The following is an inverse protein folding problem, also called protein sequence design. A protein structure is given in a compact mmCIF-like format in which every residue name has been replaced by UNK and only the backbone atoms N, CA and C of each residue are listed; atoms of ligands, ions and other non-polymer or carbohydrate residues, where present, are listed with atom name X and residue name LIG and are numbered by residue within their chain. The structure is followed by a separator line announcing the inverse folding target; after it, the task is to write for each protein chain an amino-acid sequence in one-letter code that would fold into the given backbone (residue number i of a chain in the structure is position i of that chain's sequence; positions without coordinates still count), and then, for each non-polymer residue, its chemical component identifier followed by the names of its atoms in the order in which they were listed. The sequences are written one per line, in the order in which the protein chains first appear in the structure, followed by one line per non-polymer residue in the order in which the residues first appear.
data_IF_321827624614
#
_entry.id   IF_321827624614
#
_cell.length_a   1.000
_cell.length_b   1.000
_cell.length_c   1.000
_cell.angle_alpha   90.00
_cell.angle_beta   90.00
_cell.angle_gamma   90.00
#
_symmetry.space_group_name_H-M   'P 1'
#
loop_
_entity.id
_entity.type
_entity.pdbx_description
1 polymer ?
#
# COMPACT_ATOMS: atom_id res chain seq x y z
N UNK A 1 23.08 -9.96 3.40
CA UNK A 1 22.44 -9.27 2.14
C UNK A 1 22.73 -8.56 1.47
N UNK A 2 22.48 -8.58 -0.18
CA UNK A 2 23.16 -7.00 -0.82
C UNK A 2 22.44 -6.09 -0.99
N UNK A 3 21.11 -5.93 -0.65
CA UNK A 3 20.34 -4.90 -0.30
C UNK A 3 20.68 -3.72 0.47
N UNK A 4 20.49 -2.48 0.31
CA UNK A 4 20.62 -1.69 1.18
C UNK A 4 19.10 -0.85 2.40
N UNK A 5 18.04 -1.52 1.53
CA UNK A 5 16.67 -1.85 2.47
C UNK A 5 16.04 -2.77 2.43
N UNK A 6 15.49 -3.83 3.14
CA UNK A 6 15.41 -4.45 2.55
C UNK A 6 13.70 -5.16 3.34
N UNK A 7 12.47 -5.25 3.22
CA UNK A 7 11.48 -5.33 3.45
C UNK A 7 10.96 -6.98 3.48
N UNK A 8 10.57 -7.54 4.10
CA UNK A 8 10.15 -8.32 4.67
C UNK A 8 9.08 -8.67 5.45
N UNK A 9 7.82 -9.74 4.78
CA UNK A 9 6.34 -9.49 4.96
C UNK A 9 6.52 -11.12 5.57
N UNK A 10 5.00 -11.05 6.50
CA UNK A 10 4.97 -12.77 6.60
C UNK A 10 5.67 -13.34 7.46
N UNK A 11 6.90 -12.49 8.64
CA UNK A 11 7.82 -13.29 9.62
C UNK A 11 6.90 -14.55 10.26
N UNK A 12 6.07 -14.34 10.50
CA UNK A 12 5.56 -15.71 11.58
C UNK A 12 5.79 -16.58 12.87
N UNK A 13 6.75 -14.98 12.77
CA UNK A 13 8.19 -15.38 14.48
C UNK A 13 7.05 -14.78 15.62
N UNK A 14 8.36 -15.41 16.75
CA UNK A 14 7.80 -15.15 18.12
C UNK A 14 8.73 -13.97 18.56
N UNK A 15 8.51 -12.88 19.35
CA UNK A 15 9.27 -12.08 19.97
C UNK A 15 10.73 -12.58 20.25
N UNK A 16 11.00 -13.96 20.77
CA UNK A 16 12.46 -15.08 21.23
C UNK A 16 12.80 -15.02 20.41
N UNK A 17 12.26 -15.58 18.66
CA UNK A 17 13.01 -15.68 17.67
C UNK A 17 13.55 -14.16 17.30
N UNK A 18 13.28 -13.41 17.12
CA UNK A 18 13.30 -11.88 16.87
C UNK A 18 14.78 -11.90 17.13
N UNK A 19 15.47 -11.97 18.34
CA UNK A 19 16.43 -11.67 18.92
C UNK A 19 17.84 -12.84 18.41
N UNK A 20 17.31 -13.85 17.80
CA UNK A 20 17.73 -15.07 17.10
C UNK A 20 18.26 -14.98 15.55
N UNK A 21 17.01 -14.37 14.30
CA UNK A 21 17.29 -14.22 13.42
C UNK A 21 16.91 -12.96 12.80
N UNK A 22 16.16 -12.08 13.68
CA UNK A 22 15.98 -10.48 13.26
C UNK A 22 17.03 -9.26 13.46
N UNK A 23 18.00 -9.87 13.84
CA UNK A 23 19.49 -8.77 14.35
C UNK A 23 20.25 -9.26 13.76
N UNK A 24 20.91 -8.61 12.25
CA UNK A 24 21.86 -8.58 11.70
C UNK A 24 22.68 -7.59 12.21
N UNK A 25 24.22 -7.82 12.06
CA UNK A 25 25.46 -6.80 12.51
C UNK A 25 25.37 -5.49 11.44
N UNK A 26 25.01 -5.81 10.21
CA UNK A 26 25.21 -4.61 9.18
C UNK A 26 23.68 -4.17 9.22
N UNK A 27 22.79 -4.50 9.74
CA UNK A 27 21.46 -3.43 9.28
C UNK A 27 20.57 -3.09 10.73
N UNK A 28 20.38 -1.97 10.55
CA UNK A 28 18.92 -1.53 11.85
C UNK A 28 17.98 -2.48 11.33
N UNK A 29 17.16 -2.83 12.19
CA UNK A 29 16.15 -3.58 12.26
C UNK A 29 14.76 -3.03 12.52
N UNK A 30 13.79 -2.72 12.21
CA UNK A 30 12.20 -2.26 12.57
C UNK A 30 11.38 -3.99 12.50
N UNK A 31 11.13 -4.34 13.59
CA UNK A 31 10.26 -5.65 12.97
C UNK A 31 8.78 -5.30 14.11
N UNK A 32 7.79 -5.00 12.93
CA UNK A 32 7.10 -5.27 13.90
C UNK A 32 5.91 -6.30 13.80
N UNK A 33 5.44 -6.76 15.12
CA UNK A 33 4.77 -8.32 15.19
C UNK A 33 3.45 -8.38 15.81
N UNK A 34 2.50 -8.91 15.60
CA UNK A 34 0.67 -8.71 15.88
C UNK A 34 1.00 -9.02 16.97
N UNK A 35 -0.12 -8.32 18.31
CA UNK A 35 0.22 -8.48 19.36
C UNK A 35 -1.10 -9.18 19.90
N UNK A 36 -2.35 -9.91 19.04
CA UNK A 36 -3.33 -10.49 19.39
C UNK A 36 -3.26 -11.95 18.84
N UNK A 37 -2.36 -12.23 17.40
CA UNK A 37 -1.82 -13.72 17.42
C UNK A 37 -0.65 -13.77 16.78
N UNK A 38 -0.37 -14.84 18.15
CA UNK A 38 0.80 -15.34 18.16
C UNK A 38 1.57 -15.80 16.74
N UNK A 39 2.44 -16.17 15.46
CA UNK A 39 3.29 -16.71 14.61
C UNK A 39 2.10 -16.10 13.44
N UNK A 40 1.11 -15.67 13.31
CA UNK A 40 1.00 -14.59 12.30
C UNK A 40 1.02 -13.53 11.65
N UNK A 41 1.15 -12.90 10.53
CA UNK A 41 1.26 -12.23 9.48
C UNK A 41 2.92 -11.50 10.15
N UNK A 42 3.24 -10.20 10.47
CA UNK A 42 4.64 -9.28 11.12
C UNK A 42 5.59 -9.31 9.59
N UNK A 43 5.93 -7.84 9.90
CA UNK A 43 7.03 -7.16 8.97
C UNK A 43 8.11 -6.86 9.39
N UNK A 44 9.13 -7.03 8.73
CA UNK A 44 10.25 -6.75 8.78
C UNK A 44 11.15 -5.69 7.78
N UNK A 45 11.77 -4.62 8.68
CA UNK A 45 12.06 -3.52 7.81
C UNK A 45 13.71 -3.32 8.42
N UNK A 46 14.39 -3.11 7.16
CA UNK A 46 16.00 -3.22 7.67
C UNK A 46 16.78 -2.75 6.89
N UNK A 47 17.70 -1.51 7.47
CA UNK A 47 18.28 -0.32 6.81
C UNK A 47 19.45 -0.84 7.06
N UNK A 48 20.73 -0.81 5.98
CA UNK A 48 21.49 -1.24 5.93
C UNK A 48 22.34 0.09 6.55
N UNK A 49 23.01 -0.38 7.85
CA UNK A 49 24.33 0.57 8.07
C UNK A 49 25.17 1.44 7.43
N UNK A 50 25.55 2.57 7.59
CA UNK A 50 26.33 3.05 6.39
C UNK A 50 27.90 2.83 7.01
N UNK A 51 28.72 2.39 5.91
CA UNK A 51 29.77 2.06 6.27
C UNK A 51 30.83 2.92 5.80
N UNK A 52 32.47 2.86 5.74
CA UNK A 52 33.31 4.19 6.07
C UNK A 52 33.41 4.35 5.06
N UNK A 53 33.24 3.67 3.37
CA UNK A 53 33.56 3.87 2.31
C UNK A 53 31.85 4.58 1.33
N UNK A 54 31.12 4.17 1.76
CA UNK A 54 29.89 4.82 1.60
C UNK A 54 29.95 6.44 1.11
N UNK A 55 29.50 6.86 0.00
CA UNK A 55 29.45 8.25 -0.53
C UNK A 55 28.03 8.97 0.53
N UNK A 56 28.81 10.59 1.24
CA UNK A 56 28.19 10.95 2.06
C UNK A 56 26.43 11.16 1.57
N UNK A 57 26.18 10.87 0.15
CA UNK A 57 24.80 10.86 -0.10
C UNK A 57 24.10 9.31 0.54
N UNK A 58 24.99 8.50 0.08
CA UNK A 58 24.54 7.15 0.78
C UNK A 58 24.13 7.17 2.16
N UNK A 59 25.44 7.65 2.96
CA UNK A 59 24.69 7.92 4.18
C UNK A 59 23.74 8.65 5.07
N UNK A 60 23.18 9.27 3.73
CA UNK A 60 22.24 10.28 4.59
C UNK A 60 20.84 9.57 3.76
N UNK A 61 21.18 8.61 3.22
CA UNK A 61 20.03 7.93 2.81
C UNK A 61 19.94 6.51 3.25
N UNK A 62 20.63 6.38 4.21
CA UNK A 62 20.42 5.27 4.79
C UNK A 62 20.88 5.85 6.66
N UNK A 63 20.19 6.73 6.65
CA UNK A 63 20.44 7.33 8.34
C UNK A 63 18.58 7.60 8.97
N UNK A 64 18.38 6.74 9.26
CA UNK A 64 16.91 6.75 9.76
C UNK A 64 17.03 7.69 10.91
N UNK A 65 15.98 9.21 10.62
CA UNK A 65 15.63 9.88 11.49
C UNK A 65 14.17 9.63 12.47
N UNK A 66 13.30 8.62 11.52
CA UNK A 66 12.26 8.36 12.51
C UNK A 66 11.56 7.23 12.01
N UNK A 67 11.06 6.32 12.91
CA UNK A 67 10.01 5.17 13.09
C UNK A 67 9.34 5.39 13.81
N UNK A 68 7.66 4.67 12.64
CA UNK A 68 6.66 4.46 13.32
C UNK A 68 5.78 3.14 12.89
N UNK A 69 5.08 2.72 13.95
CA UNK A 69 4.29 1.21 13.62
C UNK A 69 2.56 1.99 13.19
N UNK A 70 2.59 1.22 12.28
CA UNK A 70 1.15 1.21 11.50
C UNK A 70 1.06 2.24 10.71
N UNK A 71 -0.23 2.60 9.78
CA UNK A 71 -0.75 3.23 8.35
C UNK A 71 -1.35 4.68 9.38
N UNK A 72 -1.89 4.37 10.56
CA UNK A 72 -2.56 5.34 10.97
C UNK A 72 -2.05 6.40 12.08
N UNK A 73 -1.16 6.44 12.80
CA UNK A 73 -0.48 6.56 13.38
C UNK A 73 -1.27 6.89 15.07
N UNK A 74 -2.13 5.59 14.81
CA UNK A 74 -2.92 5.75 16.25
C UNK A 74 -2.07 4.90 17.37
N UNK A 75 -1.27 4.30 17.44
CA UNK A 75 -0.20 3.00 17.85
C UNK A 75 0.69 3.91 18.79
N UNK A 76 0.94 3.80 20.03
CA UNK A 76 1.67 4.41 21.18
C UNK A 76 3.16 4.35 20.94
N UNK A 77 4.03 5.27 20.46
CA UNK A 77 5.19 5.08 20.76
C UNK A 77 5.90 4.59 21.76
N UNK A 78 6.39 3.55 21.57
CA UNK A 78 7.08 2.77 22.82
C UNK A 78 7.93 3.19 23.81
N UNK A 79 8.72 4.48 23.69
CA UNK A 79 9.32 5.38 24.65
C UNK A 79 8.51 6.05 25.05
N UNK A 80 7.69 6.90 24.39
CA UNK A 80 6.88 8.11 25.24
C UNK A 80 5.71 8.06 25.50
N UNK A 81 4.95 6.64 25.33
CA UNK A 81 3.72 6.48 25.71
C UNK A 81 2.98 7.45 25.09
N UNK A 82 3.05 8.09 23.93
CA UNK A 82 1.93 8.16 23.42
C UNK A 82 1.71 8.44 21.88
N UNK A 83 0.26 8.54 20.98
CA UNK A 83 0.36 7.82 19.97
C UNK A 83 1.19 8.91 19.14
N UNK A 84 1.06 8.48 17.72
CA UNK A 84 1.79 9.21 16.68
C UNK A 84 1.36 10.14 16.00
N UNK A 85 0.09 9.75 16.08
CA UNK A 85 -0.45 11.30 15.51
C UNK A 85 -0.66 12.60 16.72
N UNK A 86 -0.44 12.28 17.66
CA UNK A 86 -0.22 13.59 18.97
C UNK A 86 1.01 13.94 19.15
N UNK A 87 2.35 13.37 18.32
CA UNK A 87 3.22 13.93 18.63
C UNK A 87 3.58 14.97 17.72
N UNK A 88 4.34 15.90 17.86
CA UNK A 88 4.97 16.98 17.64
C UNK A 88 5.60 16.35 16.08
N UNK A 89 5.55 17.20 14.95
CA UNK A 89 5.96 17.43 13.59
C UNK A 89 7.53 16.68 13.81
N UNK A 90 8.17 17.27 14.37
CA UNK A 90 9.25 17.49 14.53
C UNK A 90 10.15 16.00 15.38
N UNK A 91 8.82 15.33 15.48
CA UNK A 91 8.93 13.86 16.17
C UNK A 91 8.28 12.55 16.05
N UNK A 92 7.28 12.96 14.93
CA UNK A 92 6.41 12.14 14.02
C UNK A 92 6.73 12.50 12.26
N UNK A 93 6.43 11.26 11.89
CA UNK A 93 6.85 11.19 10.25
C UNK A 93 5.28 11.84 9.85
N UNK A 94 4.57 11.95 10.35
CA UNK A 94 3.26 12.33 9.85
C UNK A 94 2.31 12.04 8.59
N UNK A 95 1.73 13.09 7.68
CA UNK A 95 0.66 12.19 6.86
C UNK A 95 -0.99 11.76 7.42
N UNK A 96 -0.87 12.08 8.53
CA UNK A 96 -2.28 10.90 9.04
C UNK A 96 -3.43 11.57 8.73
N UNK A 97 -4.57 11.24 8.36
CA UNK A 97 -5.79 11.31 8.49
C UNK A 97 -6.56 11.88 9.80
N UNK A 98 -7.28 12.97 9.47
CA UNK A 98 -7.94 13.72 11.08
C UNK A 98 -9.17 14.03 10.57
N UNK A 99 -10.00 14.85 11.48
CA UNK A 99 -10.53 15.67 11.53
C UNK A 99 -11.61 15.15 10.55
N UNK A 100 -12.38 16.41 9.71
CA UNK A 100 -13.44 16.27 8.76
C UNK A 100 -13.25 15.16 7.79
N UNK A 101 -12.05 14.97 6.93
CA UNK A 101 -10.98 13.73 6.10
C UNK A 101 -11.91 12.40 6.76
N UNK A 102 -11.68 12.30 8.21
CA UNK A 102 -11.78 10.96 8.56
C UNK A 102 -13.49 10.73 8.76
N UNK A 103 -14.19 12.04 9.39
CA UNK A 103 -15.43 11.65 9.40
C UNK A 103 -16.22 11.78 8.04
N UNK A 104 -15.65 12.09 6.73
CA UNK A 104 -16.54 11.63 5.19
C UNK A 104 -15.69 10.37 4.96
N UNK A 105 -14.56 9.73 5.07
CA UNK A 105 -14.23 8.22 5.20
C UNK A 105 -15.24 7.14 6.02
N UNK A 106 -16.01 8.10 6.91
CA UNK A 106 -17.31 7.10 8.22
C UNK A 106 -16.43 6.33 8.61
N UNK A 107 -14.98 6.10 9.03
CA UNK A 107 -14.02 5.23 9.93
C UNK A 107 -14.27 5.86 11.53
N UNK A 108 -14.06 4.90 12.30
CA UNK A 108 -14.27 5.01 13.58
C UNK A 108 -12.86 4.67 14.17
N UNK A 109 -13.10 5.32 15.32
CA UNK A 109 -11.09 5.64 16.27
C UNK A 109 -10.96 4.04 16.49
N UNK A 110 -11.72 3.31 16.50
CA UNK A 110 -11.19 1.67 16.96
C UNK A 110 -11.23 1.48 15.82
N UNK A 111 -11.61 1.08 15.09
CA UNK A 111 -11.27 0.71 13.48
C UNK A 111 -10.05 0.95 13.11
N UNK A 112 -9.75 2.53 13.27
CA UNK A 112 -8.45 2.72 13.12
C UNK A 112 -7.31 2.00 13.79
N UNK A 113 -7.55 2.07 14.75
CA UNK A 113 -6.88 0.90 16.22
C UNK A 113 -7.18 -0.55 15.74
N UNK A 114 -7.62 -0.78 15.46
CA UNK A 114 -7.29 -2.48 14.38
C UNK A 114 -6.81 -2.69 13.62
N UNK A 115 -6.97 -1.82 12.65
CA UNK A 115 -6.19 -1.47 11.26
C UNK A 115 -4.84 -1.69 11.52
N UNK A 116 -3.84 -0.88 12.83
CA UNK A 116 -2.84 -0.78 12.96
C UNK A 116 -2.13 -1.98 13.72
N UNK A 117 -3.23 -2.73 14.54
CA UNK A 117 -3.06 -3.69 15.60
C UNK A 117 -2.33 -5.02 15.50
N UNK A 118 -2.53 -5.07 14.19
CA UNK A 118 -2.03 -6.69 12.76
C UNK A 118 -1.01 -6.75 12.76
N UNK A 119 0.16 -5.85 12.87
CA UNK A 119 1.23 -6.00 12.87
C UNK A 119 1.70 -5.84 11.02
N UNK A 120 0.71 -4.87 10.57
CA UNK A 120 1.35 -5.01 9.07
C UNK A 120 1.75 -3.96 8.58
N UNK A 121 2.21 -2.80 9.09
CA UNK A 121 2.78 -1.71 8.55
C UNK A 121 4.03 -1.31 9.50
N UNK A 122 5.33 -1.30 8.89
CA UNK A 122 6.41 -0.84 9.61
C UNK A 122 6.93 0.07 8.68
N UNK A 123 7.41 1.96 9.14
CA UNK A 123 7.51 2.65 8.52
C UNK A 123 8.98 3.47 9.27
N UNK A 124 10.27 3.80 8.32
CA UNK A 124 10.91 4.86 8.77
C UNK A 124 11.12 6.26 7.79
N UNK A 125 11.66 7.23 8.29
CA UNK A 125 11.83 8.51 7.78
C UNK A 125 13.02 8.49 7.91
N UNK A 126 13.94 8.59 6.60
CA UNK A 126 15.41 8.51 6.34
C UNK A 126 15.69 10.59 6.01
N UNK A 127 17.12 10.24 6.45
CA UNK A 127 17.53 11.50 6.16
C UNK A 127 17.67 12.86 5.43
N UNK A 128 17.55 11.96 4.31
CA UNK A 128 17.23 12.68 2.86
C UNK A 128 15.61 13.14 2.46
N UNK A 129 14.80 12.80 3.30
CA UNK A 129 13.36 13.18 3.08
C UNK A 129 12.74 11.82 2.94
N UNK A 130 13.16 10.88 2.57
CA UNK A 130 12.19 9.36 1.81
C UNK A 130 11.29 8.58 2.85
N UNK A 131 10.42 8.67 2.67
CA UNK A 131 9.90 7.99 3.67
C UNK A 131 9.61 6.47 3.06
N UNK A 132 10.19 5.32 3.90
CA UNK A 132 9.98 3.78 3.30
C UNK A 132 8.90 3.29 4.25
N UNK A 133 7.57 2.24 3.34
CA UNK A 133 6.77 1.57 4.07
C UNK A 133 6.71 0.09 4.17
N UNK A 134 6.97 -0.49 4.77
CA UNK A 134 7.18 -2.26 4.85
C UNK A 134 5.69 -2.73 4.99
N UNK A 135 4.74 -3.27 4.35
CA UNK A 135 3.91 -3.51 4.29
C UNK A 135 3.45 -5.16 3.95
N UNK A 136 2.62 -5.51 4.73
CA UNK A 136 1.56 -6.34 4.74
C UNK A 136 0.27 -6.24 4.36
N UNK A 137 -0.59 -6.35 3.30
CA UNK A 137 -1.79 -6.16 3.21
C UNK A 137 -2.74 -6.93 3.62
N UNK A 138 -3.83 -7.02 3.59
CA UNK A 138 -4.82 -7.98 4.23
C UNK A 138 -5.46 -8.65 2.88
N UNK A 139 -5.41 -9.44 2.87
CA UNK A 139 -6.10 -10.28 1.16
C UNK A 139 -7.79 -10.86 1.49
N UNK A 140 -8.08 -10.91 2.91
CA UNK A 140 -9.72 -11.64 3.10
C UNK A 140 -9.99 -12.75 2.71
N UNK A 141 -8.21 -13.57 2.83
CA UNK A 141 -8.61 -14.72 2.13
C UNK A 141 -10.34 -15.66 2.64
N UNK A 142 -10.57 -15.92 3.90
CA UNK A 142 -12.12 -16.51 4.18
C UNK A 142 -13.16 -15.57 3.25
N UNK A 143 -13.22 -14.79 2.40
CA UNK A 143 -13.98 -14.05 1.90
C UNK A 143 -15.31 -13.37 2.24
N UNK A 144 -15.01 -13.15 3.87
CA UNK A 144 -15.87 -12.11 4.97
C UNK A 144 -16.37 -10.85 4.82
N UNK A 145 -17.46 -10.24 4.95
CA UNK A 145 -17.65 -9.26 4.50
C UNK A 145 -16.88 -8.33 5.31
N UNK A 146 -16.89 -8.40 6.66
CA UNK A 146 -15.66 -7.56 7.57
C UNK A 146 -14.33 -7.33 6.98
N UNK A 147 -13.75 -8.60 6.59
CA UNK A 147 -12.81 -9.14 6.29
C UNK A 147 -12.04 -8.23 4.91
N UNK A 148 -13.66 -8.20 4.18
CA UNK A 148 -13.37 -7.01 2.65
C UNK A 148 -12.97 -5.81 3.09
N UNK A 149 -14.34 -4.92 4.36
CA UNK A 149 -14.02 -3.89 5.02
C UNK A 149 -12.82 -3.52 5.39
N UNK A 150 -12.20 -4.71 6.22
CA UNK A 150 -10.90 -4.44 6.90
C UNK A 150 -9.90 -3.88 5.64
N UNK A 151 -10.18 -4.44 4.61
CA UNK A 151 -8.70 -5.06 3.76
C UNK A 151 -9.14 -3.25 2.80
N UNK A 152 -10.45 -3.12 2.95
CA UNK A 152 -10.65 -1.45 1.79
C UNK A 152 -10.33 -0.62 3.08
N UNK A 153 -10.52 -0.14 3.96
CA UNK A 153 -10.14 0.46 4.99
C UNK A 153 -8.63 0.68 5.08
N UNK A 154 -8.16 -0.49 5.36
CA UNK A 154 -6.45 -0.62 5.05
C UNK A 154 -5.71 -0.31 3.68
N UNK A 155 -6.43 -0.43 2.66
CA UNK A 155 -5.66 0.07 1.38
C UNK A 155 -5.84 1.85 1.49
N UNK A 156 -7.65 2.20 1.59
CA UNK A 156 -7.55 3.37 1.79
C UNK A 156 -6.51 4.49 2.92
N UNK A 157 -6.39 3.86 3.68
CA UNK A 157 -5.97 4.94 4.84
C UNK A 157 -4.25 4.81 4.47
N UNK A 158 -4.07 3.51 3.71
CA UNK A 158 -2.56 3.33 3.56
C UNK A 158 -1.98 4.42 2.54
N UNK A 159 -3.07 3.86 1.38
CA UNK A 159 -2.39 5.14 0.15
C UNK A 159 -2.94 6.68 0.30
N UNK A 160 -4.21 7.17 1.05
CA UNK A 160 -4.29 8.72 1.64
C UNK A 160 -2.82 9.15 2.38
N UNK A 161 -2.57 8.47 3.23
CA UNK A 161 -1.47 8.96 4.29
C UNK A 161 0.19 8.97 3.54
N UNK A 162 0.09 7.86 2.18
CA UNK A 162 1.02 8.01 1.43
C UNK A 162 1.10 9.41 0.69
N UNK A 163 -0.13 10.36 0.10
CA UNK A 163 -0.19 11.22 -0.54
C UNK A 163 -0.23 12.56 0.54
N UNK A 164 -0.95 12.39 1.58
CA UNK A 164 -0.60 13.38 2.14
C UNK A 164 0.63 13.59 3.22
N UNK A 165 1.92 12.20 2.75
CA UNK A 165 3.57 12.59 2.79
C UNK A 165 3.46 13.68 1.57
N UNK A 166 3.55 13.02 0.56
CA UNK A 166 4.26 13.48 -0.48
C UNK A 166 3.67 14.89 -0.77
N UNK A 167 2.58 15.17 -1.01
CA UNK A 167 1.67 16.56 -0.71
C UNK A 167 2.86 17.61 0.50
N UNK A 168 3.73 17.08 1.70
CA UNK A 168 4.36 17.61 1.97
C UNK A 168 6.00 17.33 1.49
N UNK A 169 5.88 17.21 0.47
CA UNK A 169 7.44 16.80 -0.07
C UNK A 169 8.16 15.86 0.77
N UNK A 170 7.69 15.06 0.65
CA UNK A 170 8.14 13.72 1.41
C UNK A 170 8.58 12.70 -0.19
N UNK A 171 9.56 12.39 -0.45
CA UNK A 171 9.66 11.19 -1.37
C UNK A 171 9.51 9.77 -0.45
N UNK A 172 8.48 8.93 -1.39
CA UNK A 172 7.37 8.01 -0.87
C UNK A 172 7.41 6.67 -1.57
N UNK A 173 8.42 5.91 -0.65
CA UNK A 173 8.16 4.39 -1.00
C UNK A 173 7.86 3.43 -0.45
N UNK A 174 6.67 3.14 -1.43
CA UNK A 174 5.96 1.74 -0.33
C UNK A 174 6.47 0.25 -1.03
N UNK A 175 6.93 -0.76 -0.03
CA UNK A 175 7.31 -1.67 -0.43
C UNK A 175 6.56 -2.81 0.59
N UNK A 176 7.12 -4.07 -0.52
CA UNK A 176 6.10 -5.34 0.84
C UNK A 176 4.59 -5.84 -0.50
N UNK A 177 3.86 -6.56 0.26
CA UNK A 177 2.65 -7.33 -0.20
C UNK A 177 1.50 -6.77 0.05
N UNK A 178 0.95 -5.79 -1.16
CA UNK A 178 -0.19 -4.96 -1.27
C UNK A 178 -1.13 -6.13 -1.25
N UNK A 179 -1.44 -7.23 -1.86
CA UNK A 179 -2.25 -8.92 -2.06
C UNK A 179 -3.24 -8.06 -3.11
N UNK A 180 -2.88 -7.55 -4.15
CA UNK A 180 -4.39 -7.09 -5.57
C UNK A 180 -3.33 -7.45 -6.75
N UNK A 181 -3.70 -7.61 -7.70
CA UNK A 181 -3.04 -8.04 -8.97
C UNK A 181 -3.92 -6.81 -9.42
N UNK A 182 -3.20 -5.84 -10.13
CA UNK A 182 -4.34 -4.40 -10.14
C UNK A 182 -4.76 -4.56 -12.02
N UNK A 183 -3.69 -4.89 -12.85
CA UNK A 183 -4.43 -5.88 -14.36
C UNK A 183 -4.65 -6.85 -13.98
N UNK A 184 -4.93 -7.16 -15.58
CA UNK A 184 -5.64 -8.76 -15.96
C UNK A 184 -4.43 -10.16 -15.88
N UNK A 185 -3.19 -9.03 -16.47
CA UNK A 185 -2.14 -9.79 -17.05
C UNK A 185 -1.04 -9.98 -15.50
N UNK A 186 -1.78 -9.63 -14.24
CA UNK A 186 -0.91 -9.81 -13.14
C UNK A 186 -2.13 -11.32 -12.32
N UNK A 187 -3.05 -11.79 -12.81
CA UNK A 187 -3.76 -12.58 -12.56
C UNK A 187 -3.64 -13.97 -13.57
N UNK A 188 -2.76 -14.87 -13.27
CA UNK A 188 -2.80 -16.31 -14.20
C UNK A 188 -4.42 -16.91 -13.58
N UNK A 189 -4.94 -16.70 -12.46
CA UNK A 189 -5.99 -17.53 -12.44
C UNK A 189 -7.38 -17.11 -13.22
N UNK A 190 -7.36 -15.71 -13.04
CA UNK A 190 -8.34 -15.33 -13.60
C UNK A 190 -8.47 -15.23 -15.38
N UNK A 191 -6.92 -15.15 -15.60
CA UNK A 191 -6.32 -15.07 -17.30
C UNK A 191 -6.82 -16.46 -17.63
N UNK A 192 -6.58 -17.71 -16.56
CA UNK A 192 -7.15 -18.99 -17.25
C UNK A 192 -8.24 -19.72 -17.34
N UNK A 193 -9.45 -18.34 -16.08
CA UNK A 193 -11.30 -18.98 -16.37
C UNK A 193 -11.29 -18.25 -17.44
N UNK A 194 -11.12 -16.81 -17.91
CA UNK A 194 -11.67 -16.07 -18.54
C UNK A 194 -11.29 -16.77 -20.33
N UNK A 195 -10.11 -17.70 -20.40
CA UNK A 195 -9.60 -18.65 -21.67
C UNK A 195 -10.71 -19.65 -21.43
N UNK A 196 -10.65 -20.26 -20.47
CA UNK A 196 -11.70 -21.38 -20.58
C UNK A 196 -13.13 -20.76 -20.89
N UNK A 197 -13.81 -19.91 -20.30
CA UNK A 197 -15.26 -19.25 -20.62
C UNK A 197 -15.36 -18.73 -21.77
N UNK A 198 -14.09 -18.60 -22.98
CA UNK A 198 -13.97 -17.82 -24.39
C UNK A 198 -14.44 -16.50 -24.05
N UNK A 199 -14.03 -15.98 -22.77
CA UNK A 199 -14.24 -14.54 -22.64
C UNK A 199 -13.03 -13.95 -23.23
N UNK A 200 -12.27 -13.96 -23.19
CA UNK A 200 -10.86 -13.73 -23.87
C UNK A 200 -9.96 -14.60 -24.72
N UNK A 201 -9.35 -13.91 -25.86
CA UNK A 201 -8.38 -14.55 -26.76
C UNK A 201 -6.45 -15.06 -25.89
N UNK A 202 -6.55 -16.03 -25.81
CA UNK A 202 -5.51 -17.04 -25.07
C UNK A 202 -4.50 -16.61 -26.77
N UNK A 203 -3.54 -15.51 -26.46
CA UNK A 203 -2.73 -15.20 -27.37
C UNK A 203 -0.79 -14.60 -26.22
N UNK A 204 -1.31 -15.28 -25.18
CA UNK A 204 0.01 -14.66 -24.07
C UNK A 204 1.63 -15.04 -24.93
N UNK A 205 1.31 -15.95 -25.73
CA UNK A 205 2.56 -16.10 -26.76
C UNK A 205 3.14 -15.40 -27.24
N UNK A 206 2.25 -14.22 -27.59
CA UNK A 206 2.81 -13.37 -28.21
C UNK A 206 3.40 -12.02 -27.46
N UNK A 207 3.59 -12.38 -25.76
CA UNK A 207 3.38 -11.05 -24.73
C UNK A 207 2.87 -10.28 -24.36
N UNK A 208 2.89 -9.56 -23.46
CA UNK A 208 2.02 -9.03 -22.08
C UNK A 208 1.28 -7.98 -22.80
N UNK A 209 2.02 -7.21 -23.84
CA UNK A 209 1.82 -5.55 -24.24
C UNK A 209 0.98 -6.48 -25.80
N UNK A 210 0.93 -7.29 -26.44
CA UNK A 210 -0.43 -8.08 -27.37
C UNK A 210 -1.34 -8.60 -27.07
N UNK A 211 -0.97 -8.94 -25.69
CA UNK A 211 -2.24 -9.87 -24.92
C UNK A 211 -3.22 -8.87 -24.39
N UNK A 212 -2.84 -7.93 -23.69
CA UNK A 212 -3.68 -6.54 -23.73
C UNK A 212 -4.14 -5.72 -24.58
N UNK A 213 -3.69 -5.50 -25.66
CA UNK A 213 -4.33 -4.92 -26.88
C UNK A 213 -5.21 -5.96 -27.08
N UNK A 214 -5.05 -7.23 -27.84
CA UNK A 214 -5.96 -7.72 -28.08
C UNK A 214 -7.58 -8.06 -26.97
N UNK A 215 -7.45 -7.92 -26.07
CA UNK A 215 -8.56 -8.22 -25.05
C UNK A 215 -8.49 -7.28 -24.22
N UNK A 216 -8.33 -5.84 -24.74
CA UNK A 216 -8.38 -4.30 -24.37
C UNK A 216 -9.86 -4.07 -23.35
N UNK A 217 -10.42 -4.42 -23.91
CA UNK A 217 -11.80 -3.82 -23.10
C UNK A 217 -11.86 -4.92 -21.79
N UNK A 218 -11.68 -6.33 -21.67
CA UNK A 218 -11.76 -6.87 -20.94
C UNK A 218 -10.40 -6.13 -19.82
N UNK A 219 -9.37 -6.07 -20.24
CA UNK A 219 -8.42 -5.86 -19.44
C UNK A 219 -8.86 -4.43 -18.30
N UNK A 220 -9.45 -3.47 -19.61
CA UNK A 220 -9.83 -2.09 -18.98
C UNK A 220 -10.61 -2.23 -18.02
N UNK A 221 -11.93 -3.41 -17.92
CA UNK A 221 -12.95 -3.98 -17.12
C UNK A 221 -12.38 -4.23 -15.65
N UNK A 222 -11.28 -5.17 -16.07
CA UNK A 222 -10.50 -6.05 -14.91
C UNK A 222 -10.13 -4.84 -13.58
N UNK A 223 -9.72 -3.76 -14.16
CA UNK A 223 -8.98 -2.58 -13.15
C UNK A 223 -9.90 -2.49 -12.28
N UNK A 224 -11.74 -2.35 -13.00
CA UNK A 224 -12.36 -1.75 -11.65
C UNK A 224 -13.43 -2.87 -11.12
N UNK A 225 -13.13 -4.26 -11.95
CA UNK A 225 -13.73 -5.30 -11.43
C UNK A 225 -14.01 -5.53 -10.12
N UNK A 226 -13.14 -5.21 -8.82
CA UNK A 226 -13.22 -5.14 -7.54
C UNK A 226 -13.32 -4.19 -6.95
N UNK A 227 -14.09 -3.80 -5.28
CA UNK A 227 -13.43 -2.63 -5.15
C UNK A 227 -11.78 -2.28 -4.81
N UNK A 228 -11.05 -3.55 -4.41
CA UNK A 228 -10.00 -2.96 -4.06
C UNK A 228 -9.06 -2.90 -5.01
N UNK A 229 -9.26 -3.38 -6.50
CA UNK A 229 -8.33 -2.94 -7.53
C UNK A 229 -8.96 -1.46 -7.99
N UNK A 230 -10.13 -1.22 -8.00
CA UNK A 230 -10.69 0.57 -7.64
C UNK A 230 -10.17 1.53 -7.22
N UNK A 231 -9.36 0.82 -5.79
CA UNK A 231 -8.80 1.90 -4.92
C UNK A 231 -7.57 1.76 -5.45
N UNK A 232 -7.35 0.87 -5.70
CA UNK A 232 -5.67 0.75 -5.99
C UNK A 232 -4.89 1.51 -7.22
N UNK A 233 -6.18 1.53 -8.47
CA UNK A 233 -5.83 2.10 -9.21
C UNK A 233 -5.96 3.94 -9.25
N UNK A 234 -6.68 4.41 -8.45
CA UNK A 234 -7.21 5.79 -8.07
C UNK A 234 -5.72 6.00 -7.65
N UNK A 235 -4.89 5.36 -7.02
CA UNK A 235 -3.21 5.40 -6.94
C UNK A 235 -2.34 5.94 -7.89
N UNK A 236 -2.09 4.63 -8.61
CA UNK A 236 -1.01 4.05 -9.28
C UNK A 236 -1.29 4.79 -10.52
N UNK A 237 -0.22 5.25 -11.29
CA UNK A 237 -0.08 5.09 -12.72
C UNK A 237 -0.44 3.89 -13.61
N UNK A 238 -1.42 4.29 -14.34
CA UNK A 238 -1.92 3.13 -15.67
C UNK A 238 -0.48 2.51 -16.17
N UNK A 239 -0.59 1.45 -16.33
CA UNK A 239 0.43 0.72 -17.15
C UNK A 239 -0.26 0.47 -19.14
N UNK A 240 -1.21 0.26 -18.47
CA UNK A 240 -2.64 0.06 -20.15
C UNK A 240 -2.25 1.14 -20.37
N UNK A 241 -2.32 1.70 -21.91
CA UNK A 241 -2.01 2.69 -22.85
C UNK A 241 -3.31 3.55 -23.12
N UNK A 242 -4.33 2.66 -22.86
CA UNK A 242 -5.93 2.97 -23.30
C UNK A 242 -6.80 3.30 -22.12
N UNK A 243 -6.14 2.97 -20.79
CA UNK A 243 -6.62 3.37 -19.29
C UNK A 243 -6.61 4.80 -18.50
N UNK A 244 -7.32 5.45 -18.24
CA UNK A 244 -7.59 7.07 -18.41
C UNK A 244 -6.67 7.03 -16.93
N UNK A 245 -5.92 8.22 -16.81
CA UNK A 245 -5.00 8.62 -15.75
C UNK A 245 -6.19 9.67 -14.77
N UNK A 246 -6.92 9.03 -14.32
CA UNK A 246 -8.08 9.49 -12.90
C UNK A 246 -6.86 10.12 -12.08
N UNK A 247 -7.28 11.69 -11.86
CA UNK A 247 -6.53 12.00 -10.36
C UNK A 247 -7.36 10.94 -9.09
N UNK A 248 -6.56 11.18 -8.29
CA UNK A 248 -7.05 10.74 -6.90
C UNK A 248 -8.24 11.03 -6.41
N UNK A 249 -9.03 10.17 -6.40
CA UNK A 249 -10.36 10.71 -6.47
C UNK A 249 -10.64 10.32 -5.09
N UNK A 250 -11.17 10.68 -3.84
CA UNK A 250 -10.67 10.25 -2.63
C UNK A 250 -12.33 9.69 -2.10
N UNK A 251 -13.09 9.46 -2.88
CA UNK A 251 -14.61 8.70 -2.20
C UNK A 251 -14.71 7.14 -2.72
N UNK A 252 -14.55 6.16 -2.18
CA UNK A 252 -15.56 5.41 -1.65
C UNK A 252 -16.66 5.37 -0.70
N UNK A 253 -17.33 5.51 -1.59
CA UNK A 253 -18.95 5.92 -0.56
C UNK A 253 -19.21 4.41 -0.38
N UNK A 254 -19.19 4.50 0.83
CA UNK A 254 -19.25 3.18 1.81
C UNK A 254 -20.97 2.28 2.13
N UNK A 255 -21.65 3.42 1.60
CA UNK A 255 -23.05 3.05 1.94
C UNK A 255 -23.78 2.87 0.17
N UNK A 256 -23.42 2.89 -1.04
CA UNK A 256 -24.15 2.29 -2.31
C UNK A 256 -23.71 1.50 -2.71
N UNK A 257 -22.44 0.60 -2.60
CA UNK A 257 -22.29 -0.56 -2.95
C UNK A 257 -21.88 -1.83 -2.79
N UNK A 258 -23.09 -2.31 -1.61
CA UNK A 258 -23.18 -3.87 -1.04
C UNK A 258 -24.50 -4.28 -1.36
N UNK A 259 -25.18 -3.11 -2.22
CA UNK A 259 -26.92 -3.07 -3.44
C UNK A 259 -27.53 -3.11 -4.34
N UNK A 260 -26.29 -3.10 -5.30
CA UNK A 260 -26.54 -3.51 -6.72
C UNK A 260 -25.43 -3.54 -7.79
N UNK A 261 -24.62 -5.22 -7.43
CA UNK A 261 -24.20 -5.34 -9.22
C UNK A 261 -25.37 -6.21 -10.28
N UNK A 262 -26.27 -5.16 -10.63
CA UNK A 262 -26.61 -4.94 -11.86
C UNK A 262 -26.11 -3.72 -12.80
N UNK A 263 -25.18 -4.57 -13.89
CA UNK A 263 -24.96 -3.74 -14.99
C UNK A 263 -26.08 -2.88 -15.46
N UNK A 264 -25.21 -1.72 -15.74
CA UNK A 264 -26.15 -0.62 -16.80
C UNK A 264 -24.88 0.29 -17.63
N UNK A 265 -25.16 0.36 -18.26
CA UNK A 265 -24.16 1.53 -19.22
C UNK A 265 -24.90 2.33 -19.66
N UNK A 266 -24.06 3.55 -19.74
CA UNK A 266 -24.24 5.43 -20.43
C UNK A 266 -24.62 6.20 -18.95
N UNK A 267 -23.92 7.83 -19.30
CA UNK A 267 -23.36 8.49 -20.13
C UNK A 267 -22.49 9.81 -19.69
N UNK A 268 -21.70 9.91 -20.54
CA UNK A 268 -20.43 10.88 -20.23
C UNK A 268 -20.31 12.16 -19.32
N UNK A 269 -19.69 12.92 -18.79
CA UNK A 269 -19.10 14.04 -19.07
C UNK A 269 -17.81 14.96 -18.94
N UNK A 270 -17.83 16.02 -19.41
CA UNK A 270 -16.48 16.81 -20.18
C UNK A 270 -15.71 16.94 -19.39
N UNK A 271 -14.87 17.50 -20.41
CA UNK A 271 -12.82 17.38 -20.39
C UNK A 271 -12.87 18.98 -19.79
N UNK A 272 -12.14 19.74 -18.85
CA UNK A 272 -11.52 20.91 -19.20
C UNK A 272 -10.31 20.88 -18.36
N UNK A 273 -9.33 21.39 -19.50
CA UNK A 273 -7.63 21.65 -19.78
C UNK A 273 -7.54 21.77 -18.66
N UNK A 274 -6.16 21.72 -17.53
CA UNK A 274 -5.39 22.18 -17.77
C UNK A 274 -4.08 21.41 -17.40
N UNK A 275 -2.71 21.25 -17.83
CA UNK A 275 -1.79 20.63 -17.91
C UNK A 275 -0.53 20.54 -16.77
N UNK A 276 -0.36 19.70 -16.18
CA UNK A 276 1.21 19.56 -15.94
C UNK A 276 1.70 18.45 -15.74
N UNK A 277 2.88 17.23 -17.02
CA UNK A 277 3.12 16.62 -16.25
C UNK A 277 4.25 16.31 -16.05
N UNK A 278 4.32 15.57 -15.26
CA UNK A 278 5.70 14.61 -14.34
C UNK A 278 6.10 13.47 -14.25
N UNK A 279 7.15 13.10 -15.00
CA UNK A 279 7.53 11.94 -15.28
C UNK A 279 8.43 11.57 -13.85
N UNK A 280 7.70 10.11 -13.42
CA UNK A 280 8.89 9.11 -12.83
C UNK A 280 9.74 8.15 -13.59
N UNK A 281 10.52 8.01 -13.03
CA UNK A 281 11.78 7.17 -13.68
C UNK A 281 11.30 6.50 -12.89
N UNK A 282 11.13 4.84 -13.69
CA UNK A 282 11.54 3.36 -13.16
C UNK A 282 13.17 3.72 -13.82
#
# INVERSE_FOLDING_TARGET
MGGDILSVQELKIQLDSVALFGLTKDYRAFILLPKSKKGYSGVGLYVRLPKPDDPPQVCQALTVVKAEEGITGRLKDSTKGVRYCDLPLSESIGGYIQGNELHEIGITEQELLSLDSEGRCSMVELANNTVVFSLYCPANSMGTADGQVFRLNFLEMMFRRSEKLRQRGKKVIVMGDINVSPDLIDSAESINELIKTKVIHNNLHEGGRDFERRNEDICLSFRSSTPHRSIFHRFVVPTLHAASRCPTQFLFRHHESFATAKARIVHSLEYDDECTSVQLWL
#
